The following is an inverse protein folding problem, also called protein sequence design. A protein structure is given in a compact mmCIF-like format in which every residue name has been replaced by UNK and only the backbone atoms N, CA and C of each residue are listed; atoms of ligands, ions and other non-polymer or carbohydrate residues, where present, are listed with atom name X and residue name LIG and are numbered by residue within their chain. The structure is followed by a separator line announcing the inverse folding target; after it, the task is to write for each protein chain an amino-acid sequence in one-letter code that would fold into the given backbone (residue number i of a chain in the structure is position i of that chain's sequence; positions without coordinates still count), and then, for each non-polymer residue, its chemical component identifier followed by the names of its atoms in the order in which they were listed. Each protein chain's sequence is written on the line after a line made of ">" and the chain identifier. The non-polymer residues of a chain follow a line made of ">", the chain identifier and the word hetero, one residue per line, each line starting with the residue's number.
data_IF_478544982398
#
_entry.id   IF_478544982398
#
_cell.length_a   1.000
_cell.length_b   1.000
_cell.length_c   1.000
_cell.angle_alpha   90.00
_cell.angle_beta   90.00
_cell.angle_gamma   90.00
#
_symmetry.space_group_name_H-M   'P 1'
#
loop_
_entity.id
_entity.type
_entity.pdbx_description
1 polymer ?
#
# COMPACT_ATOMS: atom_id res chain seq x y z
N UNK A 1 -3.48 28.17 -15.79
CA UNK A 1 -2.64 27.19 -16.00
C UNK A 1 -3.56 26.28 -14.76
N UNK A 2 -3.42 26.80 -13.61
CA UNK A 2 -4.03 25.86 -12.55
C UNK A 2 -5.58 25.21 -12.78
N UNK A 3 -6.31 26.47 -13.09
CA UNK A 3 -7.72 25.95 -13.28
C UNK A 3 -8.00 24.78 -14.38
N UNK A 4 -7.17 24.63 -15.51
CA UNK A 4 -7.59 23.93 -16.38
C UNK A 4 -7.00 22.44 -15.64
N UNK A 5 -6.11 22.21 -14.97
CA UNK A 5 -5.82 20.90 -14.28
C UNK A 5 -6.78 20.80 -13.30
N UNK A 6 -6.89 21.60 -12.30
CA UNK A 6 -8.21 21.20 -11.08
C UNK A 6 -9.45 21.17 -12.01
N UNK A 7 -9.46 21.17 -13.00
CA UNK A 7 -11.00 20.55 -13.78
C UNK A 7 -10.54 19.48 -14.43
N UNK A 8 -9.42 19.25 -14.41
CA UNK A 8 -9.12 17.44 -15.00
C UNK A 8 -9.13 16.27 -14.30
N UNK A 9 -8.61 17.15 -12.78
CA UNK A 9 -8.64 16.37 -11.17
C UNK A 9 -10.35 15.75 -10.79
N UNK A 10 -10.83 17.26 -10.92
CA UNK A 10 -12.39 17.14 -10.89
C UNK A 10 -13.37 16.07 -11.51
N UNK A 11 -12.87 15.65 -12.61
CA UNK A 11 -13.97 15.01 -13.68
C UNK A 11 -14.08 13.51 -13.37
N UNK A 12 -12.45 13.65 -12.37
CA UNK A 12 -12.43 12.01 -11.93
C UNK A 12 -12.82 11.85 -10.57
N UNK A 13 -13.14 12.62 -9.92
CA UNK A 13 -13.68 12.97 -8.18
C UNK A 13 -15.22 12.82 -8.38
N UNK A 14 -15.45 11.47 -8.04
CA UNK A 14 -16.49 10.78 -7.81
C UNK A 14 -17.28 11.46 -6.28
N UNK A 15 -18.58 11.91 -6.23
CA UNK A 15 -19.11 12.24 -5.02
C UNK A 15 -19.15 13.64 -4.89
N UNK A 16 -18.89 14.73 -5.70
CA UNK A 16 -18.75 16.25 -5.35
C UNK A 16 -20.64 16.71 -5.16
N UNK A 17 -21.69 15.98 -5.82
CA UNK A 17 -23.03 16.30 -5.71
C UNK A 17 -23.57 14.48 -5.24
N UNK A 18 -22.92 13.85 -4.96
CA UNK A 18 -22.66 12.02 -4.64
C UNK A 18 -24.28 12.10 -3.98
N UNK A 19 -25.03 10.69 -3.77
CA UNK A 19 -26.41 10.74 -3.23
C UNK A 19 -26.13 9.04 -2.95
N UNK A 20 -26.21 8.74 -2.04
CA UNK A 20 -25.90 7.12 -1.27
C UNK A 20 -27.01 6.53 -0.32
N UNK A 21 -27.79 6.14 -1.17
CA UNK A 21 -29.04 5.14 -0.51
C UNK A 21 -28.24 4.73 0.55
N UNK A 22 -29.24 4.38 1.57
CA UNK A 22 -28.82 3.51 3.31
C UNK A 22 -28.97 2.39 2.92
N UNK A 23 -29.98 1.80 1.78
CA UNK A 23 -30.41 0.18 1.59
C UNK A 23 -28.78 -0.12 0.59
N UNK A 24 -28.17 0.73 0.16
CA UNK A 24 -26.95 -0.18 -0.53
C UNK A 24 -25.23 -0.06 0.59
N UNK A 25 -25.84 0.81 1.82
CA UNK A 25 -24.23 0.84 2.22
C UNK A 25 -24.12 -0.52 2.97
N UNK A 26 -23.32 -1.07 2.96
CA UNK A 26 -22.72 -2.55 3.25
C UNK A 26 -21.68 -2.25 4.70
N UNK A 27 -20.86 -1.83 4.46
CA UNK A 27 -19.98 -1.24 5.63
C UNK A 27 -19.69 0.24 6.02
N UNK A 28 -19.44 0.38 7.38
CA UNK A 28 -18.90 1.87 7.64
C UNK A 28 -17.70 1.81 8.44
N UNK A 29 -16.39 2.42 8.22
CA UNK A 29 -15.60 2.24 8.98
C UNK A 29 -15.29 3.34 9.72
N UNK A 30 -15.00 3.75 10.95
CA UNK A 30 -14.02 4.66 11.62
C UNK A 30 -12.65 4.86 10.69
N UNK A 31 -12.29 6.30 10.56
CA UNK A 31 -10.80 6.47 10.03
C UNK A 31 -10.20 7.66 10.38
N UNK A 32 -8.89 7.50 9.80
CA UNK A 32 -8.07 9.00 10.47
C UNK A 32 -8.03 9.73 8.98
N UNK A 33 -7.28 10.90 8.94
CA UNK A 33 -7.23 12.34 8.51
C UNK A 33 -6.28 12.90 9.14
N UNK A 34 -5.49 12.58 8.30
CA UNK A 34 -3.97 13.26 8.94
C UNK A 34 -3.50 13.38 10.47
N UNK A 35 -3.28 12.04 10.44
CA UNK A 35 -3.61 11.21 11.87
C UNK A 35 -4.54 11.52 12.72
N UNK A 36 -5.71 12.18 12.99
CA UNK A 36 -6.64 13.02 13.27
C UNK A 36 -7.80 11.99 13.31
N UNK A 37 -8.10 11.35 14.61
CA UNK A 37 -9.51 10.50 14.10
C UNK A 37 -11.14 10.67 14.74
N UNK A 38 -10.92 11.73 12.97
CA UNK A 38 -12.29 12.52 12.33
C UNK A 38 -12.89 12.18 11.26
N UNK A 39 -12.66 10.90 10.40
CA UNK A 39 -12.99 10.70 9.41
C UNK A 39 -13.50 9.24 9.30
N UNK A 40 -14.74 8.99 8.45
CA UNK A 40 -15.30 7.88 7.75
C UNK A 40 -15.28 7.30 6.67
N UNK A 41 -15.46 6.62 6.42
CA UNK A 41 -15.54 5.68 5.48
C UNK A 41 -16.84 4.29 5.08
N UNK A 42 -17.35 4.50 3.96
CA UNK A 42 -18.96 4.07 4.09
C UNK A 42 -18.41 3.32 2.19
N UNK A 43 -18.85 1.68 2.78
CA UNK A 43 -18.62 1.21 1.71
C UNK A 43 -20.15 0.37 0.73
N UNK A 44 -20.32 0.78 -0.54
CA UNK A 44 -21.48 0.67 -0.73
C UNK A 44 -21.62 -1.30 -1.40
N UNK A 45 -23.01 -1.51 -1.58
CA UNK A 45 -23.16 -2.60 -2.29
C UNK A 45 -22.22 -3.09 -3.61
N UNK A 46 -22.32 -1.93 -4.53
CA UNK A 46 -21.33 -2.35 -6.13
C UNK A 46 -19.79 -1.83 -5.65
N UNK A 47 -19.36 -2.16 -4.60
CA UNK A 47 -17.61 -1.82 -4.08
C UNK A 47 -17.31 -0.67 -3.88
N UNK A 48 -17.89 0.75 -4.87
CA UNK A 48 -17.51 1.86 -4.31
C UNK A 48 -17.43 2.14 -2.95
N UNK A 49 -16.42 2.86 -2.41
CA UNK A 49 -16.23 3.18 -1.29
C UNK A 49 -16.00 4.65 -1.46
N UNK A 50 -16.55 5.38 -0.55
CA UNK A 50 -16.41 7.34 -0.47
C UNK A 50 -16.06 7.65 1.44
N UNK A 51 -15.23 8.03 1.03
CA UNK A 51 -14.81 8.84 2.36
C UNK A 51 -14.89 10.38 3.03
N UNK A 52 -14.87 10.54 4.14
CA UNK A 52 -15.45 12.15 4.38
C UNK A 52 -14.41 12.27 5.77
N UNK A 53 -14.26 13.18 5.80
CA UNK A 53 -13.76 14.26 7.21
C UNK A 53 -14.95 14.96 7.53
N UNK A 54 -14.53 14.77 9.41
CA UNK A 54 -14.92 15.88 9.84
C UNK A 54 -14.32 16.67 10.75
N UNK A 55 -15.18 17.81 11.38
CA UNK A 55 -14.87 18.66 12.44
C UNK A 55 -13.88 17.80 13.69
N UNK A 56 -14.46 17.06 14.16
CA UNK A 56 -13.83 16.19 15.48
C UNK A 56 -14.99 14.75 15.62
N UNK A 57 -13.99 14.29 16.66
CA UNK A 57 -14.87 12.78 16.67
C UNK A 57 -16.43 12.71 17.02
N UNK A 58 -16.53 13.08 18.17
CA UNK A 58 -17.80 13.60 18.57
C UNK A 58 -18.69 13.96 17.13
N UNK A 59 -18.06 14.40 16.00
CA UNK A 59 -19.42 14.78 14.93
C UNK A 59 -19.44 13.12 14.08
N UNK A 60 -17.96 12.40 14.24
CA UNK A 60 -17.98 11.47 13.73
C UNK A 60 -19.05 10.57 14.38
N UNK A 61 -19.23 10.05 15.60
CA UNK A 61 -20.00 9.79 16.37
C UNK A 61 -21.59 9.76 16.01
N UNK A 62 -21.86 11.28 16.12
CA UNK A 62 -23.57 11.79 15.44
C UNK A 62 -23.52 11.12 14.28
N UNK A 63 -22.83 11.31 13.24
CA UNK A 63 -23.41 11.06 12.26
C UNK A 63 -23.21 9.27 12.30
N UNK A 64 -22.81 8.62 12.49
CA UNK A 64 -22.53 7.41 13.02
C UNK A 64 -24.00 6.36 13.28
N UNK A 65 -24.44 7.18 14.04
CA UNK A 65 -25.70 7.28 14.90
C UNK A 65 -27.05 7.29 14.14
N UNK A 66 -27.25 7.93 13.16
CA UNK A 66 -28.04 8.69 11.87
C UNK A 66 -27.86 7.19 11.01
N UNK A 67 -26.65 6.47 10.60
CA UNK A 67 -26.44 5.92 9.21
C UNK A 67 -27.18 4.60 9.65
N UNK A 68 -27.24 3.64 8.87
CA UNK A 68 -28.04 1.99 8.74
C UNK A 68 -26.68 1.11 9.85
N UNK A 69 -27.37 0.36 10.62
CA UNK A 69 -26.57 -0.68 11.52
C UNK A 69 -25.70 -1.85 10.73
N UNK A 70 -24.66 -1.42 10.00
CA UNK A 70 -23.93 -2.38 9.37
C UNK A 70 -23.01 -2.67 9.75
N UNK A 71 -22.37 -2.53 10.72
CA UNK A 71 -20.64 -2.11 11.44
C UNK A 71 -19.84 -2.29 10.36
N UNK A 72 -18.97 -2.89 10.27
CA UNK A 72 -18.16 -3.41 9.49
C UNK A 72 -18.04 -4.40 8.38
N UNK A 73 -19.61 -4.25 8.10
CA UNK A 73 -19.45 -5.46 7.07
C UNK A 73 -19.80 -6.83 7.83
N UNK A 74 -19.79 -7.85 6.97
CA UNK A 74 -20.11 -9.54 7.23
C UNK A 74 -18.42 -9.90 7.19
N UNK A 75 -18.02 -9.94 6.80
CA UNK A 75 -16.43 -10.46 6.04
C UNK A 75 -15.46 -10.81 7.03
N UNK A 76 -15.39 -9.85 7.82
CA UNK A 76 -14.63 -9.92 9.45
C UNK A 76 -15.10 -10.96 10.61
N UNK A 77 -16.14 -11.56 10.64
CA UNK A 77 -16.80 -11.84 11.47
C UNK A 77 -17.06 -11.61 12.66
N UNK A 78 -17.67 -10.25 12.52
CA UNK A 78 -17.80 -9.18 13.66
C UNK A 78 -19.27 -8.97 13.83
N UNK A 79 -19.98 -8.41 14.71
CA UNK A 79 -21.51 -8.27 15.44
C UNK A 79 -21.63 -6.95 14.06
N UNK A 80 -22.72 -6.92 13.50
CA UNK A 80 -23.13 -5.31 12.56
C UNK A 80 -23.53 -4.40 13.46
N UNK A 81 -22.76 -3.85 14.15
CA UNK A 81 -23.09 -3.05 15.12
C UNK A 81 -22.63 -1.26 14.78
N UNK A 82 -23.61 -0.52 15.24
CA UNK A 82 -22.51 0.82 15.66
C UNK A 82 -21.18 1.35 15.99
N UNK A 83 -21.46 0.48 17.36
CA UNK A 83 -20.24 0.27 18.39
C UNK A 83 -18.88 -0.28 17.67
N UNK A 84 -19.07 -1.46 16.67
CA UNK A 84 -18.38 -2.03 15.57
C UNK A 84 -17.48 -0.93 14.82
N UNK A 85 -18.06 0.10 14.25
CA UNK A 85 -18.29 0.67 13.36
C UNK A 85 -17.29 1.94 13.95
N UNK A 86 -17.17 2.35 15.07
CA UNK A 86 -16.27 3.37 16.22
C UNK A 86 -15.48 2.24 16.82
N UNK A 87 -14.97 1.12 16.28
CA UNK A 87 -13.94 0.64 17.27
C UNK A 87 -13.02 0.81 16.87
N UNK A 88 -11.71 0.55 17.51
CA UNK A 88 -10.44 0.99 17.46
C UNK A 88 -9.95 -0.16 16.47
N UNK A 89 -8.64 0.27 15.31
CA UNK A 89 -8.00 -0.92 14.78
C UNK A 89 -7.78 -2.20 15.58
N UNK A 90 -7.31 -1.59 16.93
CA UNK A 90 -6.81 -2.84 18.02
C UNK A 90 -7.71 -3.72 18.27
N UNK A 91 -9.46 -3.04 18.78
CA UNK A 91 -10.56 -3.78 18.97
C UNK A 91 -11.23 -4.59 17.72
N UNK A 92 -10.56 -4.01 16.75
CA UNK A 92 -11.14 -4.85 15.37
C UNK A 92 -10.28 -5.89 14.94
N UNK A 93 -9.12 -6.06 15.28
CA UNK A 93 -8.26 -6.83 14.97
C UNK A 93 -8.03 -8.14 16.35
N UNK A 94 -8.28 -7.83 17.56
CA UNK A 94 -8.86 -8.59 18.78
C UNK A 94 -9.77 -9.26 18.53
N UNK A 95 -11.04 -8.64 17.43
CA UNK A 95 -12.49 -9.71 18.12
C UNK A 95 -12.47 -10.41 16.81
N UNK A 96 -12.33 -10.04 15.76
CA UNK A 96 -12.41 -10.64 14.31
C UNK A 96 -11.77 -11.98 14.75
N UNK A 97 -12.24 -12.83 13.96
CA UNK A 97 -11.90 -14.44 13.32
C UNK A 97 -10.63 -14.37 11.74
N UNK A 98 -10.78 -13.49 12.12
CA UNK A 98 -9.69 -13.54 10.26
C UNK A 98 -8.23 -14.01 10.29
N UNK A 99 -7.90 -13.89 11.45
CA UNK A 99 -6.06 -14.44 12.42
C UNK A 99 -6.39 -15.91 12.06
N UNK A 100 -7.24 -16.37 12.73
CA UNK A 100 -7.82 -18.02 12.81
C UNK A 100 -8.17 -18.38 10.96
N UNK A 101 -8.97 -18.40 10.71
CA UNK A 101 -9.23 -17.87 9.38
C UNK A 101 -8.43 -18.62 8.25
N UNK A 102 -7.50 -17.24 8.20
CA UNK A 102 -5.89 -17.10 7.79
C UNK A 102 -5.10 -18.50 8.38
N UNK A 103 -4.59 -18.20 9.37
CA UNK A 103 -4.59 -19.94 9.94
C UNK A 103 -4.56 -21.09 9.42
N UNK A 104 -5.75 -21.13 9.31
CA UNK A 104 -6.65 -22.30 8.76
C UNK A 104 -6.74 -22.61 7.72
N UNK A 105 -5.97 -21.44 6.58
CA UNK A 105 -5.88 -21.28 4.90
C UNK A 105 -7.52 -21.14 4.28
N UNK A 106 -8.35 -20.81 5.23
CA UNK A 106 -9.20 -20.37 4.52
C UNK A 106 -9.15 -19.38 4.37
N UNK A 107 -8.34 -17.99 4.12
CA UNK A 107 -8.40 -16.99 3.29
C UNK A 107 -6.67 -17.15 2.91
N UNK A 108 -6.63 -16.33 2.27
CA UNK A 108 -5.44 -15.93 1.90
C UNK A 108 -4.21 -15.50 2.29
N UNK A 109 -2.51 -15.22 2.04
CA UNK A 109 -2.21 -14.11 2.52
C UNK A 109 -2.36 -12.84 2.15
N UNK A 110 -2.85 -13.04 0.68
CA UNK A 110 -3.13 -11.36 -0.01
C UNK A 110 -4.75 -10.61 0.50
N UNK A 111 -5.29 -11.64 0.90
CA UNK A 111 -6.84 -11.14 1.64
C UNK A 111 -6.22 -10.85 3.14
N UNK A 112 -5.52 -11.71 3.67
CA UNK A 112 -5.04 -11.31 4.87
C UNK A 112 -4.45 -9.88 5.56
N UNK A 113 -3.85 -9.65 4.14
CA UNK A 113 -2.70 -8.40 4.27
C UNK A 113 -4.08 -7.53 4.04
N UNK A 114 -4.69 -7.61 2.67
CA UNK A 114 -5.95 -6.22 2.53
C UNK A 114 -6.58 -6.00 3.95
N UNK A 115 -6.48 -7.14 4.44
CA UNK A 115 -7.55 -6.97 5.81
C UNK A 115 -7.14 -5.81 7.18
N UNK A 116 -5.49 -6.69 7.07
CA UNK A 116 -4.94 -5.46 8.25
C UNK A 116 -5.04 -4.27 7.82
N UNK A 117 -4.63 -4.10 6.38
CA UNK A 117 -4.22 -2.94 5.86
C UNK A 117 -5.98 -1.85 5.81
N UNK A 118 -6.84 -2.44 5.60
CA UNK A 118 -8.33 -2.12 5.70
C UNK A 118 -8.83 -1.70 7.44
N UNK A 119 -8.92 -2.99 8.10
CA UNK A 119 -8.69 -2.21 9.67
C UNK A 119 -7.80 -1.30 10.50
N UNK A 120 -5.85 -1.54 10.19
CA UNK A 120 -5.46 0.00 10.08
C UNK A 120 -5.92 1.32 9.68
N UNK A 121 -7.08 1.58 8.70
CA UNK A 121 -7.83 2.54 8.30
C UNK A 121 -6.92 3.37 6.93
N UNK A 122 -6.12 1.70 6.45
CA UNK A 122 -5.60 2.38 4.57
C UNK A 122 -6.94 1.93 3.74
N UNK A 123 -6.57 2.81 3.45
CA UNK A 123 -7.82 3.40 2.06
C UNK A 123 -7.53 3.69 0.71
N UNK A 124 -7.45 3.11 -0.70
CA UNK A 124 -7.45 3.92 -1.79
C UNK A 124 -8.04 5.17 -1.96
N UNK A 125 -9.14 5.80 -0.68
CA UNK A 125 -9.34 6.92 -1.06
C UNK A 125 -8.33 8.26 -0.55
N UNK A 126 -7.58 7.87 0.19
CA UNK A 126 -6.49 8.51 0.61
C UNK A 126 -5.02 7.95 0.51
N UNK A 127 -4.56 8.48 -0.75
CA UNK A 127 -3.22 7.88 -1.14
C UNK A 127 -2.32 8.35 -0.31
N UNK A 128 -2.19 9.21 0.74
CA UNK A 128 -1.30 9.26 2.05
C UNK A 128 -1.56 8.25 2.77
N UNK A 129 -2.55 7.26 2.42
CA UNK A 129 -2.60 6.10 3.55
C UNK A 129 -3.24 5.21 2.68
N UNK A 130 -2.68 4.94 1.50
CA UNK A 130 -2.56 4.01 0.81
C UNK A 130 -2.36 2.27 1.17
N UNK A 131 -2.63 0.92 0.61
CA UNK A 131 -2.07 -0.53 1.74
C UNK A 131 -1.52 -0.23 1.19
N UNK A 132 -0.17 -0.90 1.99
CA UNK A 132 1.19 -1.47 1.83
C UNK A 132 1.21 -2.50 1.65
N UNK A 133 1.97 -3.02 0.87
CA UNK A 133 2.26 -4.50 0.54
C UNK A 133 4.22 -4.97 0.66
N UNK A 134 4.58 -6.03 1.14
CA UNK A 134 6.19 -6.16 1.49
C UNK A 134 6.77 -6.29 0.04
N UNK A 135 7.59 -5.72 -0.06
CA UNK A 135 8.80 -6.60 -1.01
C UNK A 135 9.15 -8.18 -0.59
N UNK A 136 8.61 -8.66 -1.56
CA UNK A 136 8.65 -10.33 -1.77
C UNK A 136 10.14 -11.19 -2.26
N UNK A 137 10.13 -10.45 -3.05
CA UNK A 137 11.38 -11.33 -4.34
C UNK A 137 12.56 -10.45 -3.75
N UNK A 138 13.60 -10.61 -4.04
CA UNK A 138 14.76 -9.96 -4.24
C UNK A 138 16.19 -10.23 -5.75
N UNK A 139 15.71 -11.17 -6.25
CA UNK A 139 16.43 -11.51 -7.66
C UNK A 139 15.59 -11.00 -8.18
N UNK A 140 15.76 -9.77 -8.79
CA UNK A 140 15.21 -9.49 -10.33
C UNK A 140 16.34 -9.54 -11.50
N UNK A 141 17.19 -10.51 -11.51
CA UNK A 141 18.35 -10.39 -12.49
C UNK A 141 18.76 -11.92 -12.66
N UNK A 142 18.12 -12.93 -12.62
CA UNK A 142 18.26 -14.02 -13.28
C UNK A 142 17.44 -14.03 -14.30
N UNK A 143 17.78 -14.63 -15.29
CA UNK A 143 17.04 -15.75 -16.30
C UNK A 143 15.95 -16.70 -15.77
N UNK A 144 16.15 -17.30 -14.17
CA UNK A 144 15.10 -18.11 -13.95
C UNK A 144 15.01 -17.35 -12.42
N UNK A 145 14.13 -18.27 -12.07
CA UNK A 145 13.40 -17.38 -10.59
C UNK A 145 12.99 -18.92 -9.73
N UNK A 146 13.86 -19.75 -8.86
CA UNK A 146 13.68 -21.14 -8.45
C UNK A 146 12.83 -20.20 -6.99
N UNK A 147 11.93 -20.62 -7.01
CA UNK A 147 10.88 -20.52 -5.85
C UNK A 147 11.28 -21.27 -4.36
N UNK A 148 12.19 -22.21 -4.73
CA UNK A 148 12.83 -23.00 -3.50
C UNK A 148 13.88 -22.54 -3.07
N UNK A 149 14.36 -21.68 -3.49
CA UNK A 149 15.54 -21.07 -3.22
C UNK A 149 15.26 -19.95 -2.18
N UNK A 150 16.43 -19.79 -0.87
CA UNK A 150 15.67 -18.85 0.36
C UNK A 150 16.11 -17.60 -0.12
N UNK A 151 17.41 -17.66 -0.51
CA UNK A 151 17.96 -16.73 -1.50
C UNK A 151 17.30 -15.64 -2.23
N UNK A 152 16.17 -15.97 -3.06
CA UNK A 152 15.38 -15.32 -3.56
C UNK A 152 14.18 -14.61 -3.26
N UNK A 153 13.76 -14.73 -1.43
CA UNK A 153 12.89 -14.21 -0.73
C UNK A 153 13.93 -13.03 0.48
N UNK A 154 12.85 -12.30 0.68
CA UNK A 154 13.15 -11.14 1.53
C UNK A 154 13.47 -11.89 3.31
N UNK A 155 14.24 -11.28 3.43
CA UNK A 155 13.69 -11.31 5.35
C UNK A 155 12.96 -10.96 5.55
N UNK A 156 11.82 -10.90 5.68
CA UNK A 156 10.59 -9.95 6.43
C UNK A 156 10.20 -9.69 7.97
N UNK A 157 11.24 -10.28 8.61
CA UNK A 157 11.73 -9.69 10.24
C UNK A 157 12.12 -8.59 10.07
N UNK A 158 13.04 -8.11 8.69
CA UNK A 158 13.32 -6.52 8.98
C UNK A 158 12.61 -5.68 7.92
N UNK A 159 12.37 -4.60 8.16
CA UNK A 159 12.50 -3.57 7.52
C UNK A 159 13.38 -2.92 6.17
N UNK A 160 12.59 -2.34 5.57
CA UNK A 160 13.59 -2.25 4.11
C UNK A 160 15.28 -1.60 4.71
N UNK A 161 15.14 -0.84 5.06
CA UNK A 161 16.40 0.07 5.59
C UNK A 161 17.39 -1.00 6.36
N UNK A 162 17.11 -1.86 6.76
CA UNK A 162 18.03 -2.87 8.23
C UNK A 162 18.37 -4.07 6.98
N UNK A 163 18.03 -4.32 5.54
CA UNK A 163 18.13 -5.58 4.67
C UNK A 163 19.72 -5.14 4.26
N UNK A 164 20.36 -4.40 3.77
CA UNK A 164 21.34 -3.57 3.35
C UNK A 164 22.76 -3.65 4.98
N UNK A 165 23.49 -4.65 5.22
CA UNK A 165 23.84 -4.00 6.42
C UNK A 165 25.11 -2.91 5.68
N UNK A 166 25.46 -2.84 5.23
CA UNK A 166 26.51 -1.44 5.28
C UNK A 166 24.99 -0.03 5.48
N UNK A 167 24.20 0.17 4.71
CA UNK A 167 22.63 0.95 5.02
C UNK A 167 22.20 0.94 6.23
N UNK A 168 22.24 -0.66 7.12
CA UNK A 168 21.69 -0.36 8.22
C UNK A 168 22.84 0.29 9.22
N UNK A 169 24.07 -0.20 9.38
CA UNK A 169 25.10 0.66 10.17
C UNK A 169 24.77 2.19 10.30
N UNK A 170 24.64 2.93 8.95
CA UNK A 170 24.57 4.49 8.54
C UNK A 170 22.80 4.72 9.56
N UNK A 171 22.17 4.60 9.42
CA UNK A 171 21.07 4.85 9.90
C UNK A 171 20.96 4.40 11.72
N UNK A 172 21.66 3.12 12.39
CA UNK A 172 21.89 3.29 13.82
C UNK A 172 22.65 4.00 13.95
N UNK A 173 23.83 4.45 12.93
CA UNK A 173 24.52 5.38 13.58
C UNK A 173 24.02 7.09 13.41
N UNK A 174 22.86 7.20 12.72
CA UNK A 174 22.69 8.17 12.67
C UNK A 174 21.14 8.57 13.98
N UNK A 175 20.88 7.52 14.23
CA UNK A 175 19.70 7.06 15.59
C UNK A 175 20.56 7.42 17.03
N UNK A 176 21.23 7.19 17.17
CA UNK A 176 22.59 7.09 18.31
C UNK A 176 23.31 8.49 17.94
N UNK A 177 23.63 8.95 17.25
CA UNK A 177 24.10 9.91 16.76
C UNK A 177 23.22 11.24 16.92
N UNK A 178 21.83 11.75 16.78
CA UNK A 178 20.93 11.70 17.37
C UNK A 178 20.63 12.99 18.09
N UNK A 179 21.21 14.28 18.48
CA UNK A 179 21.17 15.13 19.07
C UNK A 179 20.23 16.25 18.94
N UNK A 180 18.59 16.18 18.96
CA UNK A 180 17.81 17.28 19.33
C UNK A 180 16.95 17.14 20.13
N UNK A 181 16.82 18.39 21.29
CA UNK A 181 15.59 17.64 22.09
C UNK A 181 14.31 18.23 21.71
N UNK A 182 14.09 18.54 20.22
CA UNK A 182 12.40 19.01 20.36
C UNK A 182 11.50 17.77 19.63
N UNK A 183 12.98 16.95 18.31
CA UNK A 183 12.95 16.13 17.60
C UNK A 183 12.99 14.34 18.04
N UNK A 184 12.19 13.66 18.41
CA UNK A 184 12.56 12.33 18.35
C UNK A 184 13.13 11.68 17.62
N UNK A 185 14.27 10.96 18.24
CA UNK A 185 15.70 9.83 17.12
C UNK A 185 14.71 8.98 16.71
N UNK A 186 15.33 9.20 15.35
CA UNK A 186 14.46 8.47 14.25
C UNK A 186 15.87 7.86 13.27
N UNK A 187 15.52 6.18 12.54
CA UNK A 187 16.35 5.76 11.59
C UNK A 187 16.09 6.47 10.33
N UNK A 188 14.76 6.88 10.36
CA UNK A 188 14.27 6.74 8.73
C UNK A 188 13.63 8.69 8.69
N UNK A 189 14.33 9.44 7.63
CA UNK A 189 13.40 10.55 7.77
C UNK A 189 12.60 10.50 6.04
N UNK A 190 12.29 9.44 5.63
CA UNK A 190 11.35 9.11 4.55
C UNK A 190 10.66 8.25 5.27
N UNK A 191 9.27 7.83 4.64
CA UNK A 191 8.34 6.59 4.95
C UNK A 191 8.15 5.37 3.69
N UNK A 192 7.79 4.37 4.41
CA UNK A 192 7.63 3.16 2.99
C UNK A 192 6.37 3.64 2.26
N UNK A 193 5.88 4.12 2.65
CA UNK A 193 4.37 4.56 1.95
C UNK A 193 3.71 6.04 2.16
N UNK A 194 3.77 6.60 0.72
CA UNK A 194 3.36 8.02 0.67
C UNK A 194 2.66 8.31 -0.54
N UNK A 195 1.90 8.93 -0.57
CA UNK A 195 1.16 9.32 -1.52
C UNK A 195 2.03 9.62 -3.22
N UNK A 196 3.46 9.85 -2.77
CA UNK A 196 3.97 10.40 -4.48
C UNK A 196 4.56 8.79 -4.69
N UNK A 197 4.37 7.87 -3.75
CA UNK A 197 5.04 6.57 -4.05
C UNK A 197 3.80 5.75 -4.80
N UNK A 198 3.07 5.85 -4.22
CA UNK A 198 1.02 4.96 -4.98
C UNK A 198 1.41 5.79 -6.24
N UNK A 199 1.72 7.68 -6.42
CA UNK A 199 1.05 7.70 -7.84
C UNK A 199 2.82 7.19 -8.82
N UNK A 200 3.86 7.22 -8.73
CA UNK A 200 4.90 6.46 -9.34
C UNK A 200 4.92 5.46 -9.40
N UNK A 201 4.00 4.20 -8.55
CA UNK A 201 3.63 2.77 -8.97
C UNK A 201 2.94 2.95 -9.75
N UNK A 202 1.69 3.66 -9.97
CA UNK A 202 0.52 4.08 -10.69
C UNK A 202 0.58 4.80 -12.23
N UNK A 203 1.58 5.59 -12.48
CA UNK A 203 2.24 6.62 -13.30
C UNK A 203 1.34 6.26 -14.75
N UNK A 204 1.05 4.93 -15.02
CA UNK A 204 0.98 4.29 -16.25
C UNK A 204 -0.91 4.15 -16.56
N UNK A 205 -1.55 4.49 -15.65
CA UNK A 205 -2.77 4.12 -15.12
C UNK A 205 -3.65 5.33 -15.11
N UNK A 206 -4.59 5.25 -15.66
CA UNK A 206 -5.24 7.15 -15.07
C UNK A 206 -6.56 6.11 -14.00
N UNK A 207 -7.02 7.16 -13.05
CA UNK A 207 -6.78 8.80 -13.35
C UNK A 207 -5.30 9.12 -12.48
N UNK A 208 -4.54 8.30 -12.19
CA UNK A 208 -3.25 8.12 -11.22
C UNK A 208 -2.19 9.04 -12.26
N UNK A 209 -2.08 8.89 -13.61
CA UNK A 209 -1.29 9.82 -14.70
C UNK A 209 -1.43 10.89 -14.74
N UNK A 210 -3.11 11.75 -14.13
CA UNK A 210 -3.77 12.80 -14.11
C UNK A 210 -3.05 13.51 -13.14
N UNK A 211 -3.25 12.71 -11.78
CA UNK A 211 -2.65 13.36 -10.30
C UNK A 211 -1.65 13.49 -10.04
N UNK A 212 -0.80 12.35 -10.77
CA UNK A 212 0.69 12.54 -10.53
C UNK A 212 1.25 14.29 -11.21
N UNK A 213 0.77 13.87 -12.92
CA UNK A 213 1.35 15.16 -13.47
C UNK A 213 0.76 16.70 -12.90
N UNK A 214 -1.01 16.59 -12.19
CA UNK A 214 -0.91 17.72 -11.24
C UNK A 214 0.03 17.88 -10.28
N UNK A 215 0.65 17.03 -9.62
CA UNK A 215 1.45 17.56 -8.20
C UNK A 215 2.44 17.96 -8.84
N UNK A 216 3.01 17.46 -10.12
CA UNK A 216 4.63 17.91 -10.90
C UNK A 216 4.56 18.78 -11.63
N UNK A 217 3.51 20.07 -11.22
CA UNK A 217 3.64 21.27 -12.03
C UNK A 217 3.07 21.28 -13.42
N UNK A 218 2.83 19.85 -14.02
CA UNK A 218 1.99 19.37 -15.27
C UNK A 218 3.02 18.99 -16.38
N UNK A 219 3.74 18.46 -15.86
CA UNK A 219 4.99 17.57 -16.90
C UNK A 219 5.18 15.73 -15.74
N UNK A 220 5.48 14.83 -16.99
CA UNK A 220 6.67 13.95 -16.07
C UNK A 220 7.99 14.17 -15.60
N UNK A 221 8.40 13.60 -14.50
CA UNK A 221 9.30 13.69 -14.06
C UNK A 221 10.32 13.28 -15.15
N UNK A 222 12.24 13.51 -14.49
CA UNK A 222 13.23 12.97 -15.13
C UNK A 222 12.92 11.44 -15.70
N UNK A 223 13.77 11.06 -16.52
CA UNK A 223 13.75 9.94 -16.96
C UNK A 223 14.11 8.87 -15.89
N UNK A 224 15.38 9.47 -16.01
CA UNK A 224 16.06 8.47 -14.50
C UNK A 224 15.82 8.30 -13.30
N UNK A 225 14.34 8.88 -12.79
CA UNK A 225 13.76 9.59 -11.30
C UNK A 225 12.44 8.32 -11.87
N UNK A 226 11.77 8.44 -12.79
CA UNK A 226 10.63 7.22 -13.19
C UNK A 226 10.57 6.39 -13.16
N UNK A 227 9.66 5.09 -12.69
CA UNK A 227 9.66 4.34 -12.33
C UNK A 227 9.74 3.79 -13.83
N UNK A 228 10.79 2.90 -14.04
CA UNK A 228 10.91 2.27 -15.41
C UNK A 228 11.44 0.68 -15.46
N UNK A 229 11.89 0.20 -14.24
CA UNK A 229 12.51 -0.94 -13.81
C UNK A 229 12.21 -1.37 -12.57
N UNK A 230 12.01 -2.89 -12.84
CA UNK A 230 11.48 -3.72 -11.54
C UNK A 230 12.73 -3.73 -10.91
N UNK A 231 14.01 -4.23 -11.21
CA UNK A 231 15.25 -4.45 -11.06
C UNK A 231 16.12 -3.04 -10.56
N UNK A 232 15.70 -1.53 -10.84
CA UNK A 232 16.28 -0.57 -10.49
C UNK A 232 15.63 -0.46 -9.72
N UNK A 233 14.45 -0.04 -9.21
CA UNK A 233 13.52 -0.10 -8.24
C UNK A 233 13.68 -0.57 -7.08
N UNK A 234 13.82 -2.19 -7.46
CA UNK A 234 14.41 -3.13 -6.14
C UNK A 234 15.97 -2.53 -5.84
N UNK A 235 16.67 -1.88 -6.45
CA UNK A 235 18.37 -1.64 -6.30
C UNK A 235 18.35 -0.28 -5.81
N UNK A 236 17.20 0.62 -5.86
CA UNK A 236 17.75 1.79 -5.16
C UNK A 236 16.80 1.89 -3.49
N UNK A 237 15.91 0.83 -3.65
CA UNK A 237 15.04 0.52 -2.38
C UNK A 237 16.18 -0.13 -1.50
N UNK A 238 16.98 -0.98 -1.99
CA UNK A 238 18.70 -1.22 -1.43
C UNK A 238 19.54 -0.09 -0.64
N UNK A 239 19.32 0.76 -1.90
CA UNK A 239 21.12 1.63 -1.63
C UNK A 239 20.58 3.20 -1.66
N UNK A 240 19.82 3.03 -1.82
CA UNK A 240 19.50 5.22 -1.40
C UNK A 240 18.73 5.09 0.17
N UNK A 241 19.91 5.99 0.57
CA UNK A 241 19.21 6.56 1.49
C UNK A 241 17.86 7.01 2.21
N UNK A 242 17.42 8.11 1.26
CA UNK A 242 16.04 8.35 1.22
C UNK A 242 15.44 7.62 0.70
N UNK A 243 15.38 6.36 0.07
CA UNK A 243 14.35 5.15 -0.79
C UNK A 243 13.83 4.07 0.25
N UNK A 244 13.17 3.77 0.99
CA UNK A 244 13.20 2.51 1.38
C UNK A 244 11.61 2.30 1.72
N UNK A 245 11.10 2.37 0.55
CA UNK A 245 9.79 2.30 -0.04
C UNK A 245 9.10 0.99 -0.11
N UNK A 246 8.25 -0.03 0.72
CA UNK A 246 7.16 -1.10 0.67
C UNK A 246 6.48 -1.05 -0.97
N UNK A 247 5.96 -2.07 -1.53
CA UNK A 247 5.35 -2.02 -2.13
C UNK A 247 3.94 -1.86 -1.85
N UNK A 248 3.19 -1.81 -2.93
CA UNK A 248 1.36 -1.55 -3.22
C UNK A 248 0.72 -2.94 -3.74
N UNK A 249 -0.26 -2.94 -3.13
CA UNK A 249 -1.44 -4.41 -3.98
C UNK A 249 -0.98 -4.62 -5.20
N UNK A 250 -1.05 -3.51 -6.28
CA UNK A 250 -0.95 -3.54 -7.14
C UNK A 250 0.00 -4.90 -7.77
N UNK A 251 1.54 -4.65 -7.06
CA UNK A 251 2.26 -5.47 -7.66
C UNK A 251 1.66 -7.29 -7.57
N UNK A 252 0.65 -7.53 -7.12
CA UNK A 252 0.02 -8.79 -7.24
C UNK A 252 -1.22 -9.28 -7.88
N UNK A 253 -1.63 -8.49 -8.37
CA UNK A 253 -2.78 -8.51 -9.27
C UNK A 253 -2.98 -7.55 -10.20
N UNK A 254 -2.25 -6.60 -11.00
CA UNK A 254 -3.00 -5.83 -11.89
C UNK A 254 -1.76 -5.20 -12.81
N UNK A 255 -1.48 -6.20 -13.53
CA UNK A 255 -0.11 -6.22 -14.67
C UNK A 255 -0.58 -5.16 -15.44
N UNK A 256 -0.86 -3.86 -15.46
CA UNK A 256 -1.57 -3.13 -16.75
C UNK A 256 -0.82 -1.52 -15.89
N UNK A 257 0.20 -2.01 -14.53
CA UNK A 257 0.85 -1.23 -13.99
C UNK A 257 2.02 -0.85 -14.14
N UNK A 258 2.34 -1.90 -15.01
CA UNK A 258 3.79 -2.27 -16.69
C UNK A 258 4.02 -2.12 -17.37
N UNK A 259 2.78 -1.67 -17.77
CA UNK A 259 2.50 -1.19 -19.35
C UNK A 259 2.01 -0.03 -19.57
N UNK A 260 2.45 0.74 -20.89
CA UNK A 260 2.87 2.48 -21.40
C UNK A 260 1.60 1.87 -22.05
N UNK A 261 0.14 1.38 -22.18
CA UNK A 261 -0.41 1.34 -22.83
C UNK A 261 -1.34 2.67 -23.74
N UNK A 262 -1.34 3.65 -22.84
CA UNK A 262 -1.64 5.06 -23.32
C UNK A 262 -1.11 5.88 -23.89
N UNK A 263 0.46 5.45 -24.65
CA UNK A 263 1.82 6.19 -25.26
C UNK A 263 1.71 7.04 -24.53
N UNK A 264 2.10 7.54 -23.34
CA UNK A 264 2.65 8.29 -23.26
C UNK A 264 4.13 8.66 -23.25
N UNK A 265 4.55 10.05 -23.31
CA UNK A 265 5.90 10.05 -23.44
C UNK A 265 6.60 10.57 -22.46
N UNK A 266 7.16 9.53 -21.74
CA UNK A 266 7.75 9.00 -20.19
C UNK A 266 9.56 9.80 -20.41
N UNK A 267 9.87 9.98 -21.46
CA UNK A 267 11.22 10.79 -21.62
C UNK A 267 11.87 9.70 -22.21
N UNK A 268 13.28 10.11 -22.27
CA UNK A 268 14.32 9.45 -22.51
C UNK A 268 15.69 9.77 -21.73
N UNK A 269 16.23 8.55 -21.05
CA UNK A 269 17.17 8.61 -19.99
C UNK A 269 18.62 9.13 -20.15
N UNK A 270 19.70 9.33 -19.08
CA UNK A 270 20.73 9.90 -19.39
C UNK A 270 21.77 8.93 -20.52
N UNK A 271 21.22 7.84 -20.03
CA UNK A 271 21.80 6.07 -21.32
C UNK A 271 21.40 6.57 -22.69
N UNK A 272 20.75 7.30 -22.81
CA UNK A 272 19.49 6.30 -24.35
C UNK A 272 18.41 5.86 -24.43
N UNK A 273 18.14 4.94 -22.99
CA UNK A 273 17.31 4.67 -22.84
C UNK A 273 15.83 4.62 -23.03
N UNK A 274 14.83 4.78 -23.99
CA UNK A 274 13.28 5.02 -24.02
C UNK A 274 12.93 4.95 -23.19
N UNK A 275 12.08 5.41 -22.05
CA UNK A 275 10.84 5.11 -21.14
C UNK A 275 9.65 4.77 -21.41
N UNK A 276 9.02 3.77 -21.78
CA UNK A 276 7.69 3.26 -21.91
C UNK A 276 7.36 1.86 -20.94
N UNK A 277 7.28 0.91 -21.46
CA UNK A 277 6.49 0.15 -20.48
C UNK A 277 7.86 -0.09 -19.14
N UNK A 278 7.67 -0.97 -18.16
CA UNK A 278 8.30 -1.28 -17.32
C UNK A 278 9.03 -2.62 -17.66
N UNK A 279 10.60 -2.19 -17.77
CA UNK A 279 11.84 -3.00 -17.68
C UNK A 279 11.50 -4.24 -16.73
N UNK A 280 10.73 -5.73 -17.03
CA UNK A 280 10.76 -6.57 -16.01
C UNK A 280 11.67 -7.44 -16.24
N UNK A 281 12.24 -7.91 -14.86
CA UNK A 281 13.07 -8.81 -14.72
C UNK A 281 13.20 -10.42 -15.80
N UNK A 282 14.65 -10.72 -16.09
CA UNK A 282 14.35 -11.45 -17.29
C UNK A 282 13.66 -12.83 -17.13
N UNK A 283 13.24 -13.46 -15.97
CA UNK A 283 12.30 -14.90 -15.57
C UNK A 283 11.04 -13.90 -15.82
N UNK A 284 10.40 -12.98 -16.46
CA UNK A 284 8.93 -12.92 -16.43
C UNK A 284 9.28 -12.32 -18.28
N UNK A 285 8.28 -12.59 -19.11
CA UNK A 285 8.55 -12.12 -20.60
C UNK A 285 7.29 -11.48 -20.57
N UNK A 286 6.21 -11.48 -19.74
CA UNK A 286 5.13 -10.49 -19.76
C UNK A 286 5.04 -9.95 -18.15
N UNK A 287 4.17 -8.53 -18.57
CA UNK A 287 3.73 -8.38 -17.24
C UNK A 287 2.89 -9.15 -16.41
N UNK A 288 1.94 -10.08 -17.06
CA UNK A 288 0.80 -10.89 -16.20
C UNK A 288 1.54 -12.00 -15.78
N UNK A 289 2.77 -12.60 -16.69
CA UNK A 289 3.58 -13.49 -15.64
C UNK A 289 4.45 -13.13 -14.18
N UNK A 290 4.88 -11.77 -14.57
CA UNK A 290 5.34 -11.15 -13.89
C UNK A 290 4.29 -10.99 -12.39
N UNK A 291 3.25 -10.45 -12.42
CA UNK A 291 2.17 -10.41 -11.34
C UNK A 291 1.80 -12.12 -10.62
N UNK A 292 1.73 -13.10 -11.67
CA UNK A 292 1.49 -14.46 -11.74
C UNK A 292 2.24 -14.92 -10.64
N UNK A 293 3.38 -14.63 -11.00
CA UNK A 293 4.69 -15.33 -10.30
C UNK A 293 4.95 -14.25 -8.47
N UNK A 294 4.78 -13.01 -8.98
CA UNK A 294 4.27 -12.09 -7.31
C UNK A 294 3.62 -13.15 -6.58
N UNK A 295 2.16 -13.32 -7.22
CA UNK A 295 1.05 -13.65 -6.34
C UNK A 295 1.20 -15.17 -5.95
N UNK A 296 1.86 -16.17 -6.48
CA UNK A 296 2.91 -17.68 -6.02
C UNK A 296 3.55 -17.00 -5.12
N UNK A 297 4.73 -16.37 -4.90
CA UNK A 297 5.75 -15.77 -4.06
C UNK A 297 4.85 -15.26 -2.68
N UNK A 298 3.98 -14.60 -2.73
CA UNK A 298 3.21 -14.03 -1.43
C UNK A 298 2.68 -15.21 -0.95
N UNK A 299 2.36 -16.68 -1.47
CA UNK A 299 1.33 -17.53 -1.07
C UNK A 299 2.31 -17.97 -0.23
N UNK A 300 3.76 -18.55 -0.80
CA UNK A 300 5.10 -19.49 -0.34
C UNK A 300 5.10 -19.15 1.12
N UNK A 301 5.89 -17.57 1.05
CA UNK A 301 6.13 -16.84 2.43
C UNK A 301 5.12 -17.22 3.82
N UNK A 302 4.04 -17.81 3.79
CA UNK A 302 3.21 -17.91 5.07
C UNK A 302 4.20 -19.23 5.54
N UNK A 303 4.75 -20.44 4.90
CA UNK A 303 5.44 -21.35 5.57
C UNK A 303 6.80 -21.06 6.49
N UNK A 304 7.32 -19.88 5.66
CA UNK A 304 8.56 -19.40 6.96
C UNK A 304 8.35 -18.89 8.21
N UNK A 305 6.92 -17.49 7.94
CA UNK A 305 6.52 -16.79 8.93
C UNK A 305 5.88 -17.90 10.34
N UNK A 306 5.33 -18.64 9.46
CA UNK A 306 4.56 -19.45 10.74
C UNK A 306 5.42 -20.02 11.52
N UNK A 307 7.03 -20.99 11.39
CA UNK A 307 7.89 -21.50 11.31
C UNK A 307 8.62 -20.32 12.64
N UNK A 308 9.24 -19.77 12.16
CA UNK A 308 9.72 -18.92 12.90
C UNK A 308 8.79 -18.25 14.18
N UNK A 309 6.90 -17.90 14.31
CA UNK A 309 6.58 -17.51 14.97
C UNK A 309 6.07 -18.66 15.78
N UNK A 310 6.01 -19.74 15.87
CA UNK A 310 5.98 -21.14 16.70
C UNK A 310 6.94 -21.42 17.40
N UNK A 311 8.03 -21.10 16.74
CA UNK A 311 9.39 -20.95 17.90
C UNK A 311 9.75 -19.95 18.68
N UNK A 312 9.10 -18.83 18.25
CA UNK A 312 9.05 -18.14 19.97
C UNK A 312 7.78 -18.39 20.76
N UNK A 313 6.75 -19.29 20.53
CA UNK A 313 5.78 -19.60 21.72
C UNK A 313 6.29 -20.70 22.72
N UNK A 314 7.56 -20.81 22.73
CA UNK A 314 7.94 -21.83 23.59
C UNK A 314 8.61 -21.27 25.13
N UNK A 315 9.03 -19.89 24.84
CA UNK A 315 9.54 -19.00 25.78
C UNK A 315 8.69 -18.11 26.74
N UNK A 316 7.12 -18.34 26.78
CA UNK A 316 6.18 -18.17 27.82
C UNK A 316 5.76 -19.64 28.21
N UNK A 317 5.69 -19.89 29.30
CA UNK A 317 5.07 -20.56 30.48
C UNK A 317 6.08 -20.83 31.70
#
# INVERSE_FOLDING_TARGET
>A
MGAVRLRKILAYTEGIHGKWLFSEIRSIFSRRYLLQNTALEIFMANRVGVMFNFPDQATVKKVVNCLPRVGIGTIFGLPQTRRISLASPRQIFKASNMTQRWQHREISNFEYLMFLNTIAGRTYNDLNQYPVFPWVITNYESEELDLTLPSNFRDLSKPIGALNPKRAAFFAERYESWEDDQVPKFHYGTHYSTASFALTWLLRIEPFTTLFLNLQGGKFDHADRTFSSISRAWRNSQRDTSDIKELIPEFYYLPEIFVNSNNYNLGVMDDGTVVSDVELPPWAKTPEEFVRINRLCIFIIYIELCLKLSDDTDLQM
#
